data_IF_114442584834
#
_entry.id   IF_114442584834
#
_cell.length_a   1.000
_cell.length_b   1.000
_cell.length_c   1.000
_cell.angle_alpha   90.00
_cell.angle_beta   90.00
_cell.angle_gamma   90.00
#
_symmetry.space_group_name_H-M   'P 1'
#
loop_
_entity.id
_entity.type
_entity.pdbx_description
1 polymer ?
#
# COMPACT_ATOMS: atom_id res chain seq x y z
N UNK A 1 47.00 16.29 11.25
CA UNK A 1 45.37 17.27 10.87
C UNK A 1 44.70 15.92 11.55
N UNK A 2 43.92 16.31 12.47
CA UNK A 2 42.92 15.53 13.18
C UNK A 2 42.11 13.90 12.45
N UNK A 3 42.24 12.98 12.73
CA UNK A 3 41.30 11.67 11.72
C UNK A 3 40.31 11.78 11.75
N UNK A 4 39.66 12.72 12.84
CA UNK A 4 37.89 12.77 12.84
C UNK A 4 37.63 13.92 11.20
N UNK A 5 38.28 15.03 11.67
CA UNK A 5 38.37 15.58 10.07
C UNK A 5 38.11 14.78 8.77
N UNK A 6 39.05 14.35 8.65
CA UNK A 6 39.17 13.30 7.31
C UNK A 6 38.19 12.33 6.86
N UNK A 7 37.49 11.70 8.39
CA UNK A 7 36.60 11.07 8.53
C UNK A 7 34.97 11.76 7.99
N UNK A 8 34.64 13.11 8.91
CA UNK A 8 33.81 14.14 8.48
C UNK A 8 33.54 14.65 6.55
N UNK A 9 34.73 14.88 6.55
CA UNK A 9 34.89 15.05 5.15
C UNK A 9 34.82 14.13 3.96
N UNK A 10 35.09 12.82 4.05
CA UNK A 10 34.75 11.37 3.45
C UNK A 10 33.22 11.14 3.83
N UNK A 11 32.46 11.68 4.56
CA UNK A 11 30.45 11.70 4.72
C UNK A 11 30.04 12.50 4.62
N UNK A 12 31.03 13.92 3.99
CA UNK A 12 30.09 15.02 3.60
C UNK A 12 29.37 15.00 2.60
N UNK A 13 29.66 14.05 1.55
CA UNK A 13 29.43 13.72 0.13
C UNK A 13 28.03 13.00 0.23
N UNK A 14 27.76 12.08 1.45
CA UNK A 14 26.46 11.65 1.88
C UNK A 14 25.65 12.17 2.54
N UNK A 15 25.83 13.32 2.88
CA UNK A 15 24.49 14.08 3.54
C UNK A 15 23.63 14.88 2.20
N UNK A 16 22.39 15.19 3.05
CA UNK A 16 21.18 15.23 2.30
C UNK A 16 21.00 15.74 1.31
N UNK A 17 22.10 17.06 0.92
CA UNK A 17 21.93 18.11 0.12
C UNK A 17 22.75 17.55 -1.03
N UNK A 18 23.47 16.44 -1.23
CA UNK A 18 24.15 15.61 -2.38
C UNK A 18 23.58 14.03 -2.67
N UNK A 19 22.14 14.16 -1.76
CA UNK A 19 21.74 12.50 -1.92
C UNK A 19 21.21 12.28 -3.30
N UNK A 20 20.36 13.52 -3.97
CA UNK A 20 20.14 13.34 -5.48
C UNK A 20 21.40 12.56 -6.38
N UNK A 21 22.15 13.37 -5.96
CA UNK A 21 23.73 13.24 -7.22
C UNK A 21 24.06 11.21 -6.87
N UNK A 22 24.60 11.61 -5.58
CA UNK A 22 25.08 9.89 -5.19
C UNK A 22 23.66 9.10 -5.82
N UNK A 23 22.41 9.14 -5.63
CA UNK A 23 21.62 8.42 -6.17
C UNK A 23 21.34 8.11 -7.68
N UNK A 24 21.27 9.05 -8.47
CA UNK A 24 21.89 9.44 -9.57
C UNK A 24 23.13 8.36 -9.98
N UNK A 25 23.93 8.45 -9.36
CA UNK A 25 25.75 7.65 -9.72
C UNK A 25 25.19 6.48 -9.37
N UNK A 26 24.12 6.32 -8.17
CA UNK A 26 24.30 4.53 -7.83
C UNK A 26 23.14 3.99 -8.80
N UNK A 27 22.43 4.70 -9.73
CA UNK A 27 21.23 4.27 -10.48
C UNK A 27 22.41 4.09 -12.01
N UNK A 28 22.99 4.60 -12.14
CA UNK A 28 24.34 4.36 -13.82
C UNK A 28 25.22 3.50 -13.33
N UNK A 29 25.41 2.98 -11.96
CA UNK A 29 26.21 1.58 -11.78
C UNK A 29 25.36 0.29 -11.61
N UNK A 30 23.99 0.56 -11.13
CA UNK A 30 22.83 -0.42 -11.36
C UNK A 30 22.77 -0.98 -12.84
N UNK A 31 22.47 0.15 -13.92
CA UNK A 31 22.65 -0.07 -15.28
C UNK A 31 24.20 -0.61 -15.68
N UNK A 32 25.43 -0.35 -15.52
CA UNK A 32 26.79 -0.49 -16.19
C UNK A 32 27.74 -0.31 -14.56
N UNK A 33 28.31 -1.23 -14.20
CA UNK A 33 29.38 -0.71 -13.56
C UNK A 33 30.43 -0.03 -13.63
N UNK A 34 30.55 -0.10 -15.32
CA UNK A 34 31.57 0.45 -15.52
C UNK A 34 31.46 1.87 -15.98
N UNK A 35 30.55 2.56 -15.74
CA UNK A 35 29.88 4.23 -16.10
C UNK A 35 30.34 4.84 -15.05
N UNK A 36 30.77 4.49 -14.08
CA UNK A 36 31.29 4.95 -13.06
C UNK A 36 32.56 5.12 -12.38
N UNK A 37 33.20 6.15 -11.62
CA UNK A 37 34.30 6.02 -11.65
C UNK A 37 34.98 4.94 -10.20
N UNK A 38 35.98 4.67 -10.48
CA UNK A 38 36.61 3.39 -9.67
C UNK A 38 36.44 3.65 -7.67
N UNK A 39 36.58 4.66 -7.69
CA UNK A 39 36.11 5.24 -6.31
C UNK A 39 35.01 4.57 -5.58
N UNK A 40 34.06 4.96 -6.51
CA UNK A 40 32.60 4.95 -6.45
C UNK A 40 32.17 3.36 -6.59
N UNK A 41 32.79 2.83 -7.50
CA UNK A 41 32.10 1.48 -7.43
C UNK A 41 32.86 0.31 -6.63
N UNK A 42 33.76 1.05 -5.90
CA UNK A 42 34.32 0.20 -4.90
C UNK A 42 33.33 0.28 -3.71
N UNK A 43 33.06 1.72 -3.47
CA UNK A 43 32.23 1.91 -2.19
C UNK A 43 30.77 1.42 -2.41
N UNK A 44 30.23 0.87 -3.93
CA UNK A 44 29.12 0.21 -4.07
C UNK A 44 29.33 -1.15 -4.04
N UNK A 45 30.07 -1.61 -4.47
CA UNK A 45 30.63 -2.99 -4.19
C UNK A 45 30.49 -3.73 -3.11
N UNK A 46 31.30 -2.43 -1.56
CA UNK A 46 31.29 -2.90 -0.71
C UNK A 46 29.72 -3.01 0.21
N UNK A 47 28.84 -2.06 0.17
CA UNK A 47 28.03 -1.68 -0.06
C UNK A 47 26.94 -3.35 -0.25
N UNK A 48 27.10 -3.91 -1.36
CA UNK A 48 26.26 -5.18 -1.51
C UNK A 48 26.24 -6.10 -0.98
N UNK A 49 28.18 -6.21 -0.61
CA UNK A 49 28.44 -7.56 0.23
C UNK A 49 27.66 -7.08 2.07
N UNK A 50 27.49 -5.95 2.11
CA UNK A 50 27.33 -5.51 3.40
C UNK A 50 25.64 -6.20 3.82
N UNK A 51 24.81 -5.96 2.50
CA UNK A 51 23.41 -6.12 3.04
C UNK A 51 23.03 -7.21 2.50
N UNK A 52 23.17 -8.07 2.18
CA UNK A 52 23.14 -9.81 1.61
C UNK A 52 22.17 -9.86 1.09
N UNK A 53 21.29 -8.97 0.94
CA UNK A 53 19.69 -9.13 0.43
C UNK A 53 19.97 -8.98 -1.06
N UNK A 54 19.62 -9.64 -2.13
CA UNK A 54 19.08 -9.61 -3.71
C UNK A 54 19.34 -8.09 -4.77
N UNK A 55 19.77 -8.89 -5.77
CA UNK A 55 19.64 -7.61 -6.61
C UNK A 55 18.81 -6.53 -6.38
N UNK A 56 19.66 -5.47 -6.01
CA UNK A 56 19.11 -4.01 -5.61
C UNK A 56 17.94 -3.18 -7.20
N UNK A 57 16.97 -2.98 -6.91
CA UNK A 57 16.01 -2.50 -7.76
C UNK A 57 16.23 -0.99 -7.57
N UNK A 58 16.01 -0.54 -9.03
CA UNK A 58 16.34 1.12 -9.27
C UNK A 58 14.88 2.24 -8.84
N UNK A 59 15.60 3.18 -7.88
CA UNK A 59 15.09 3.91 -7.65
C UNK A 59 13.73 4.97 -8.71
N UNK A 60 14.43 4.67 -10.21
CA UNK A 60 13.73 4.90 -11.48
C UNK A 60 12.81 4.52 -12.00
N UNK A 61 12.96 3.16 -11.41
CA UNK A 61 11.93 1.67 -12.10
C UNK A 61 10.81 2.23 -11.34
N UNK A 62 10.89 1.95 -9.63
CA UNK A 62 10.22 2.27 -8.95
C UNK A 62 8.59 3.78 -8.90
N UNK A 63 9.69 4.61 -9.70
CA UNK A 63 9.48 6.26 -9.45
C UNK A 63 8.60 6.03 -10.91
N UNK A 64 8.80 5.05 -12.12
CA UNK A 64 8.07 5.10 -13.21
C UNK A 64 7.21 4.02 -13.16
N UNK A 65 6.91 3.03 -12.64
CA UNK A 65 5.83 2.48 -12.24
C UNK A 65 4.95 3.14 -11.04
N UNK A 66 5.34 4.11 -10.16
CA UNK A 66 3.85 4.39 -9.99
C UNK A 66 3.56 5.56 -10.53
N UNK A 67 4.06 6.64 -11.45
CA UNK A 67 3.72 7.43 -12.24
C UNK A 67 2.56 6.86 -13.31
N UNK A 68 2.96 5.31 -14.36
CA UNK A 68 2.57 4.64 -14.59
C UNK A 68 1.25 4.43 -14.40
N UNK A 69 1.05 4.37 -12.73
CA UNK A 69 -0.09 3.73 -12.38
C UNK A 69 -1.08 4.87 -11.49
N UNK A 70 -0.31 6.41 -11.11
CA UNK A 70 -0.91 6.96 -10.57
C UNK A 70 -2.47 7.94 -11.54
N UNK A 71 -2.79 7.36 -12.54
CA UNK A 71 -3.72 7.65 -13.31
C UNK A 71 -4.50 6.31 -13.59
N UNK A 72 -4.38 5.15 -12.59
CA UNK A 72 -5.11 4.18 -12.76
C UNK A 72 -5.93 4.09 -11.81
N UNK A 73 -7.36 3.96 -11.33
CA UNK A 73 -8.32 3.67 -10.93
C UNK A 73 -7.84 2.64 -10.26
N UNK A 74 -7.25 2.46 -8.49
CA UNK A 74 -7.45 1.15 -7.94
C UNK A 74 -8.53 0.63 -7.85
N UNK A 75 -8.44 -0.67 -9.05
CA UNK A 75 -9.77 -1.62 -8.52
C UNK A 75 -9.85 -1.60 -7.24
N UNK A 76 -10.63 -1.50 -6.16
CA UNK A 76 -10.22 -2.75 -4.78
C UNK A 76 -10.37 -4.46 -5.13
N UNK A 77 -9.34 -4.86 -5.20
CA UNK A 77 -9.53 -6.07 -4.67
C UNK A 77 -10.12 -6.15 -3.54
N UNK A 78 -11.17 -6.02 -3.31
CA UNK A 78 -12.12 -6.04 -1.84
C UNK A 78 -11.27 -8.32 -1.22
N UNK A 79 -10.80 -7.92 -0.77
CA UNK A 79 -10.09 -9.48 -0.04
C UNK A 79 -10.86 -9.96 0.77
N UNK A 80 -10.90 -11.33 0.79
CA UNK A 80 -12.14 -12.44 1.44
C UNK A 80 -12.42 -11.49 2.68
N UNK A 81 -11.40 -11.33 3.38
CA UNK A 81 -11.31 -10.75 4.98
C UNK A 81 -12.02 -9.32 4.77
N UNK A 82 -12.30 -8.38 3.91
CA UNK A 82 -12.38 -7.34 3.59
C UNK A 82 -14.51 -7.74 4.02
N UNK A 83 -14.72 -8.63 2.71
CA UNK A 83 -15.93 -8.83 2.81
C UNK A 83 -16.43 -9.49 3.95
N UNK A 84 -15.54 -10.48 4.74
CA UNK A 84 -15.96 -10.59 6.00
C UNK A 84 -16.21 -9.53 7.28
N UNK A 85 -15.60 -8.84 7.59
CA UNK A 85 -15.68 -7.19 8.14
C UNK A 85 -17.15 -6.68 7.84
N UNK A 86 -17.48 -6.66 6.33
CA UNK A 86 -18.39 -5.77 5.98
C UNK A 86 -19.55 -6.51 6.38
N UNK A 87 -19.69 -8.20 6.43
CA UNK A 87 -21.07 -9.08 6.73
C UNK A 87 -21.22 -8.23 8.45
N UNK A 88 -19.91 -8.93 9.59
CA UNK A 88 -20.21 -7.82 10.74
C UNK A 88 -20.55 -7.12 10.71
N UNK A 89 -20.97 -5.29 10.00
CA UNK A 89 -21.44 -4.48 10.04
C UNK A 89 -22.62 -4.53 9.74
N UNK A 90 -22.56 -5.36 8.48
CA UNK A 90 -24.05 -5.83 8.53
C UNK A 90 -25.10 -6.47 9.36
N UNK A 91 -24.53 -7.52 9.88
CA UNK A 91 -24.69 -7.88 11.42
C UNK A 91 -25.52 -6.53 12.37
N UNK A 92 -23.98 -6.31 12.98
CA UNK A 92 -24.64 -5.02 13.83
C UNK A 92 -25.18 -3.98 13.93
N UNK A 93 -25.69 -3.61 11.92
CA UNK A 93 -26.65 -2.70 11.23
C UNK A 93 -28.34 -3.64 11.61
N UNK A 94 -28.29 -5.12 11.56
CA UNK A 94 -29.31 -5.60 11.72
C UNK A 94 -30.15 -5.57 13.11
N UNK A 95 -28.67 -5.64 14.18
CA UNK A 95 -28.95 -5.63 15.58
C UNK A 95 -29.41 -4.09 16.05
N UNK A 96 -29.14 -2.93 15.77
CA UNK A 96 -29.09 -1.39 15.97
C UNK A 96 -30.51 -1.21 15.25
N UNK A 97 -30.91 -0.99 14.00
CA UNK A 97 -31.93 -0.48 13.38
C UNK A 97 -32.96 -1.56 12.74
N UNK A 98 -32.79 -2.97 13.01
CA UNK A 98 -33.61 -4.09 12.54
C UNK A 98 -34.85 -3.94 12.74
N UNK A 99 -35.34 -2.79 13.92
CA UNK A 99 -36.63 -2.69 14.26
C UNK A 99 -37.28 -1.64 13.45
N UNK A 100 -36.75 -1.44 12.46
CA UNK A 100 -37.62 -0.05 11.98
C UNK A 100 -38.21 -0.90 10.79
N UNK A 101 -37.61 -1.93 10.19
CA UNK A 101 -38.05 -2.67 8.79
C UNK A 101 -39.09 -3.99 9.51
N UNK A 102 -39.04 -4.18 10.60
CA UNK A 102 -39.45 -5.42 11.58
C UNK A 102 -41.30 -5.51 11.35
N UNK A 103 -41.81 -6.46 10.40
CA UNK A 103 -43.20 -6.81 10.65
C UNK A 103 -43.83 -6.84 12.15
N UNK A 104 -43.92 -5.82 12.69
CA UNK A 104 -44.69 -5.72 14.07
C UNK A 104 -46.46 -5.55 13.82
N UNK A 105 -46.63 -4.93 12.81
CA UNK A 105 -48.00 -3.81 12.35
C UNK A 105 -48.28 -5.45 11.73
N UNK A 106 -49.45 -6.31 12.63
CA UNK A 106 -50.59 -7.33 11.38
C UNK A 106 -51.66 -7.22 10.87
N UNK A 107 -51.93 -5.41 10.35
CA UNK A 107 -52.93 -4.41 9.84
C UNK A 107 -52.03 -3.84 8.69
N UNK A 108 -50.68 -4.26 8.51
CA UNK A 108 -50.00 -3.65 7.50
C UNK A 108 -49.95 -2.33 7.07
N UNK A 109 -50.99 -1.70 8.06
CA UNK A 109 -51.44 -0.13 7.44
C UNK A 109 -50.05 1.13 7.61
N UNK A 110 -49.15 0.99 8.04
CA UNK A 110 -47.47 1.52 8.39
C UNK A 110 -46.99 1.45 7.10
N UNK A 111 -46.42 2.90 6.37
CA UNK A 111 -45.03 2.69 5.41
C UNK A 111 -44.18 2.85 5.76
N UNK A 112 -43.31 1.73 5.75
CA UNK A 112 -41.55 1.13 6.00
C UNK A 112 -40.67 2.60 5.62
N UNK A 113 -40.43 3.18 6.33
CA UNK A 113 -38.54 3.43 5.42
C UNK A 113 -38.08 3.05 5.33
N UNK A 114 -37.37 3.25 4.26
CA UNK A 114 -35.77 2.86 3.70
C UNK A 114 -34.98 2.82 4.28
N UNK A 115 -34.41 1.62 4.99
CA UNK A 115 -32.97 2.29 5.83
C UNK A 115 -31.48 1.74 4.92
N UNK A 116 -31.15 2.43 4.02
CA UNK A 116 -29.73 2.33 3.46
C UNK A 116 -28.67 0.89 3.88
N UNK A 117 -28.79 1.42 5.56
CA UNK A 117 -27.74 0.65 6.51
C UNK A 117 -28.44 -1.08 6.69
N UNK A 118 -29.26 -1.37 6.16
CA UNK A 118 -29.84 -2.96 5.89
C UNK A 118 -29.62 -3.71 4.46
N UNK A 119 -28.97 -2.54 3.53
CA UNK A 119 -29.24 -3.35 1.72
C UNK A 119 -27.99 -3.54 2.15
N UNK A 120 -27.27 -4.55 1.64
CA UNK A 120 -25.98 -5.27 1.09
C UNK A 120 -25.50 -4.47 0.21
N UNK A 121 -25.69 -3.23 -0.54
CA UNK A 121 -24.94 -2.62 -1.41
C UNK A 121 -24.23 -1.57 -0.56
N UNK A 122 -24.60 -1.41 0.32
CA UNK A 122 -24.78 -0.43 1.43
C UNK A 122 -23.05 -1.05 2.21
N UNK A 123 -22.85 -2.11 2.57
CA UNK A 123 -21.55 -2.78 2.91
C UNK A 123 -20.73 -3.26 1.51
N UNK A 124 -20.76 -3.14 0.47
CA UNK A 124 -20.13 -3.67 -0.82
C UNK A 124 -20.55 -4.66 -0.99
N UNK A 125 -21.76 -5.36 -0.42
CA UNK A 125 -21.75 -7.04 -0.53
C UNK A 125 -22.64 -7.05 -1.77
N UNK A 126 -22.42 -8.49 -2.64
CA UNK A 126 -23.28 -8.61 -4.18
C UNK A 126 -24.39 -9.82 -3.68
N UNK A 127 -24.93 -10.09 -4.20
CA UNK A 127 -25.92 -11.31 -4.28
C UNK A 127 -25.37 -12.31 -4.56
N UNK A 128 -24.25 -12.42 -5.42
CA UNK A 128 -23.05 -13.67 -5.12
C UNK A 128 -22.17 -14.15 -3.79
N UNK A 129 -22.10 -13.57 -3.10
CA UNK A 129 -21.70 -13.49 -1.90
C UNK A 129 -22.91 -14.18 -0.75
N UNK A 130 -24.07 -14.49 -1.18
CA UNK A 130 -25.03 -15.40 -0.54
C UNK A 130 -24.88 -16.76 0.00
N UNK A 131 -24.08 -17.11 -0.95
CA UNK A 131 -23.26 -17.90 -1.53
C UNK A 131 -21.83 -19.06 -0.87
N UNK A 132 -21.46 -17.71 -0.48
CA UNK A 132 -20.40 -17.80 0.44
C UNK A 132 -20.19 -17.99 1.84
N UNK A 133 -19.75 -18.81 2.62
CA UNK A 133 -19.28 -18.87 3.82
C UNK A 133 -18.48 -17.76 4.31
N UNK A 134 -19.15 -17.17 5.47
CA UNK A 134 -18.59 -16.82 6.38
C UNK A 134 -18.38 -16.64 8.01
N UNK A 135 -16.96 -16.74 7.84
CA UNK A 135 -16.75 -17.29 9.50
C UNK A 135 -17.07 -16.27 10.18
N UNK A 136 -17.59 -16.43 11.88
CA UNK A 136 -18.08 -14.75 12.37
C UNK A 136 -17.17 -16.07 14.23
#
# INVERSE_FOLDING_TARGET
MSSNLQKEWASSYLSGGSMAYVDSLYEDYLKDPNSVPEDWKKTFNDLAKADGKGKDISHREIRDYFLKNADKKKVQVVSADVKQAEVAHLINAYRTYGHLIAKLDPLEMTERPSVANLELAYHHLSDDDKNVFFCG
#
